data_IF_653371529167
#
_entry.id   IF_653371529167
#
_cell.length_a   1.000
_cell.length_b   1.000
_cell.length_c   1.000
_cell.angle_alpha   90.00
_cell.angle_beta   90.00
_cell.angle_gamma   90.00
#
_symmetry.space_group_name_H-M   'P 1'
#
loop_
_entity.id
_entity.type
_entity.pdbx_description
1 polymer ?
#
# COMPACT_ATOMS: atom_id res chain seq x y z
N UNK A 1 23.90 13.14 -22.25
CA UNK A 1 22.76 12.03 -22.15
C UNK A 1 21.91 12.71 -22.61
N UNK A 2 20.82 12.00 -24.12
CA UNK A 2 19.80 12.19 -24.34
C UNK A 2 19.25 11.87 -23.19
N UNK A 3 18.04 12.52 -22.92
CA UNK A 3 17.21 12.58 -22.01
C UNK A 3 16.00 11.21 -23.38
N UNK A 4 16.20 10.20 -23.25
CA UNK A 4 14.85 9.68 -24.13
C UNK A 4 13.44 9.87 -23.71
N UNK A 5 12.53 10.69 -24.36
CA UNK A 5 10.76 10.94 -23.67
C UNK A 5 10.86 9.14 -23.55
N UNK A 6 9.51 9.50 -22.60
CA UNK A 6 9.03 7.89 -21.91
C UNK A 6 8.26 7.45 -22.90
N UNK A 7 8.30 8.36 -23.58
CA UNK A 7 6.83 7.59 -24.87
C UNK A 7 8.06 6.94 -26.14
N UNK A 8 9.45 7.39 -26.25
CA UNK A 8 10.40 6.85 -26.92
C UNK A 8 10.91 5.00 -26.35
N UNK A 9 10.75 5.14 -24.86
CA UNK A 9 11.29 3.69 -24.41
C UNK A 9 9.97 2.94 -24.19
N UNK A 10 8.88 2.96 -23.70
CA UNK A 10 7.77 2.63 -23.04
C UNK A 10 6.70 2.56 -24.54
N UNK A 11 6.41 1.37 -25.26
CA UNK A 11 5.05 1.06 -25.99
C UNK A 11 3.91 0.68 -25.11
N UNK A 12 3.16 1.38 -24.74
CA UNK A 12 1.73 1.23 -24.20
C UNK A 12 0.61 1.90 -24.68
N UNK A 13 -0.63 1.63 -24.27
CA UNK A 13 -1.99 2.36 -24.73
C UNK A 13 -1.23 3.86 -23.56
N UNK A 14 -1.92 4.81 -24.15
CA UNK A 14 -2.11 6.27 -23.27
C UNK A 14 -2.41 6.02 -21.56
N UNK A 15 -3.32 5.37 -21.60
CA UNK A 15 -4.29 5.00 -20.38
C UNK A 15 -3.15 4.20 -19.25
N UNK A 16 -2.31 3.61 -19.73
CA UNK A 16 -0.97 2.98 -19.30
C UNK A 16 -0.28 3.75 -18.43
N UNK A 17 -0.41 4.65 -18.42
CA UNK A 17 0.70 6.27 -17.98
C UNK A 17 -0.01 7.01 -17.28
N UNK A 18 0.47 7.41 -15.50
CA UNK A 18 -0.03 8.28 -15.43
C UNK A 18 0.04 9.52 -15.44
N UNK A 19 -0.91 10.86 -14.68
CA UNK A 19 -0.56 11.79 -15.43
C UNK A 19 0.71 12.71 -14.78
N UNK A 20 1.53 13.21 -16.19
CA UNK A 20 2.73 14.08 -16.16
C UNK A 20 3.39 14.23 -14.79
N UNK A 21 2.27 15.73 -14.07
CA UNK A 21 2.10 15.77 -12.58
C UNK A 21 2.28 14.81 -11.41
N UNK A 22 2.14 13.77 -11.64
CA UNK A 22 1.95 12.53 -11.08
C UNK A 22 3.38 12.01 -10.53
N UNK A 23 3.72 11.99 -9.19
CA UNK A 23 4.99 11.06 -8.30
C UNK A 23 5.02 9.72 -9.17
N UNK A 24 4.01 9.23 -9.67
CA UNK A 24 3.81 7.91 -10.48
C UNK A 24 4.54 7.84 -11.97
N UNK A 25 4.68 9.13 -12.69
CA UNK A 25 4.89 9.82 -13.61
C UNK A 25 6.37 9.60 -13.68
N UNK A 26 6.79 10.61 -12.74
CA UNK A 26 7.94 10.64 -12.71
C UNK A 26 8.88 9.21 -12.10
N UNK A 27 8.49 8.46 -11.31
CA UNK A 27 8.93 6.89 -11.13
C UNK A 27 8.74 6.60 -12.46
N UNK A 28 7.52 6.64 -12.96
CA UNK A 28 8.24 5.61 -15.13
C UNK A 28 9.66 6.87 -15.80
N UNK A 29 9.38 7.50 -15.64
CA UNK A 29 10.54 8.37 -16.04
C UNK A 29 11.65 8.17 -15.60
N UNK A 30 11.96 7.33 -14.32
CA UNK A 30 12.91 7.30 -14.20
C UNK A 30 13.62 5.62 -13.76
N UNK A 31 12.25 4.83 -14.46
CA UNK A 31 12.66 3.66 -15.41
C UNK A 31 13.18 3.77 -16.47
N UNK A 32 12.52 4.84 -17.52
CA UNK A 32 12.75 4.89 -18.37
C UNK A 32 14.40 5.42 -18.57
N UNK A 33 14.88 5.69 -17.58
CA UNK A 33 16.97 6.03 -17.90
C UNK A 33 17.62 5.08 -17.14
N UNK A 34 16.54 4.75 -16.01
CA UNK A 34 17.79 2.91 -15.01
C UNK A 34 16.42 2.14 -15.12
N UNK A 35 17.00 0.92 -15.15
CA UNK A 35 16.10 -0.44 -15.04
C UNK A 35 16.14 -0.97 -13.80
N UNK A 36 17.22 -0.19 -12.78
CA UNK A 36 16.99 -0.81 -11.55
C UNK A 36 17.12 0.27 -10.91
N UNK A 37 16.30 1.39 -9.69
CA UNK A 37 15.95 1.67 -8.75
C UNK A 37 16.26 1.66 -7.44
N UNK A 38 17.37 1.53 -6.98
CA UNK A 38 17.58 1.90 -5.34
C UNK A 38 16.52 2.71 -3.87
N UNK A 39 16.56 1.92 -3.10
CA UNK A 39 15.86 2.41 -2.31
C UNK A 39 16.02 4.42 -1.88
N UNK A 40 17.77 4.55 -1.78
CA UNK A 40 17.82 5.80 -1.12
C UNK A 40 17.37 6.56 -2.72
N UNK A 41 17.37 6.15 -4.24
CA UNK A 41 16.87 7.39 -4.74
C UNK A 41 15.28 6.89 -5.22
N UNK A 42 14.80 5.91 -4.74
CA UNK A 42 13.18 6.08 -4.46
C UNK A 42 13.04 7.02 -3.24
N UNK A 43 13.19 7.43 -2.24
CA UNK A 43 13.21 8.29 -1.36
C UNK A 43 13.80 9.51 -1.82
N UNK A 44 14.70 9.83 -2.70
CA UNK A 44 15.00 10.61 -2.78
C UNK A 44 14.00 11.68 -4.25
N UNK A 45 13.37 10.53 -4.78
CA UNK A 45 12.44 10.70 -5.83
C UNK A 45 11.14 11.08 -5.25
N UNK A 46 10.47 10.12 -4.33
CA UNK A 46 9.41 9.79 -3.96
C UNK A 46 8.67 10.67 -2.11
N UNK A 47 9.53 10.72 -1.54
CA UNK A 47 9.82 11.16 -0.06
C UNK A 47 9.54 9.57 0.71
N UNK A 48 9.50 9.51 1.79
CA UNK A 48 9.65 8.98 2.80
C UNK A 48 8.41 7.31 2.73
N UNK A 49 7.22 7.92 1.92
CA UNK A 49 6.42 6.78 1.36
C UNK A 49 5.74 6.41 0.52
N UNK A 50 7.20 6.32 -0.37
CA UNK A 50 7.57 5.69 -1.83
C UNK A 50 6.33 4.60 -1.95
N UNK A 51 5.76 3.79 -1.21
CA UNK A 51 5.00 2.51 -1.12
C UNK A 51 3.66 3.11 -2.34
N UNK A 52 3.11 4.01 -2.09
CA UNK A 52 1.94 4.53 -2.71
C UNK A 52 2.48 4.78 -4.01
N UNK A 53 3.30 5.32 -4.21
CA UNK A 53 3.17 5.67 -5.72
C UNK A 53 3.95 4.62 -6.76
N UNK A 54 4.43 3.72 -6.02
CA UNK A 54 4.50 2.51 -6.11
C UNK A 54 3.72 1.35 -6.66
N UNK A 55 2.57 1.13 -6.02
CA UNK A 55 1.74 0.40 -5.56
C UNK A 55 0.49 1.37 -6.85
N UNK A 56 0.79 2.71 -7.31
CA UNK A 56 -0.23 3.53 -8.22
C UNK A 56 0.15 2.75 -8.98
N UNK A 57 1.39 2.64 -9.44
CA UNK A 57 2.01 1.93 -11.02
C UNK A 57 1.40 0.39 -11.27
N UNK A 58 2.15 -0.40 -10.55
CA UNK A 58 1.91 -1.58 -10.40
C UNK A 58 0.13 -2.23 -9.94
N UNK A 59 -0.72 -1.43 -9.93
CA UNK A 59 -2.21 -1.55 -9.20
C UNK A 59 -2.64 -1.55 -9.73
N UNK A 60 -4.30 -1.04 -10.13
CA UNK A 60 -5.25 -1.67 -10.64
C UNK A 60 -5.36 -0.64 -12.30
N UNK A 61 -4.61 0.44 -11.87
CA UNK A 61 -4.66 1.22 -13.16
C UNK A 61 -4.27 0.88 -14.14
N UNK A 62 -2.74 0.36 -13.98
CA UNK A 62 -1.77 0.52 -15.04
C UNK A 62 -1.06 -0.86 -14.88
N UNK A 63 -1.14 -1.41 -14.04
CA UNK A 63 -0.23 -2.35 -14.34
C UNK A 63 1.14 -3.06 -14.74
N UNK A 64 1.81 -1.94 -13.90
CA UNK A 64 3.09 -1.81 -14.85
C UNK A 64 3.57 -3.45 -13.81
N UNK A 65 4.27 -4.37 -14.60
CA UNK A 65 5.02 -5.60 -13.40
C UNK A 65 6.14 -4.88 -13.26
N UNK A 66 6.42 -4.96 -11.62
CA UNK A 66 7.47 -4.05 -10.73
C UNK A 66 8.09 -5.95 -9.97
N UNK A 67 9.33 -6.05 -10.34
CA UNK A 67 9.98 -6.79 -9.32
C UNK A 67 10.95 -5.93 -8.06
N UNK A 68 10.42 -6.75 -7.33
CA UNK A 68 11.14 -5.98 -6.13
C UNK A 68 12.22 -7.34 -4.98
N UNK A 69 13.28 -6.46 -4.95
CA UNK A 69 14.81 -6.94 -4.20
C UNK A 69 13.99 -6.59 -3.24
N UNK A 70 14.13 -7.77 -2.33
CA UNK A 70 14.85 -7.44 -0.81
C UNK A 70 15.33 -8.40 -0.03
N UNK A 71 16.11 -7.47 0.67
CA UNK A 71 16.97 -8.53 2.18
C UNK A 71 16.84 -8.16 3.53
N UNK A 72 17.01 -9.74 4.34
CA UNK A 72 16.28 -9.15 5.32
C UNK A 72 14.77 -8.36 5.81
N UNK A 73 13.80 -8.82 4.77
CA UNK A 73 12.30 -8.67 4.39
C UNK A 73 12.32 -6.86 4.04
N UNK A 74 12.92 -6.22 4.12
CA UNK A 74 13.02 -4.88 3.23
C UNK A 74 13.25 -4.73 2.11
N UNK A 75 12.43 -3.89 1.42
CA UNK A 75 12.93 -3.67 -0.13
C UNK A 75 14.13 -2.62 -0.29
N UNK A 76 15.07 -3.58 -1.19
CA UNK A 76 16.56 -2.75 -1.41
C UNK A 76 16.29 -1.74 -3.18
N UNK A 77 16.06 -2.78 -3.73
CA UNK A 77 15.52 -1.94 -5.31
C UNK A 77 14.33 -2.50 -5.51
N UNK A 78 13.79 -1.70 -6.58
CA UNK A 78 12.86 -2.17 -7.37
C UNK A 78 13.24 -2.16 -8.89
N UNK A 79 12.87 -2.69 -9.79
CA UNK A 79 13.06 -3.12 -11.06
C UNK A 79 11.89 -3.17 -12.35
N UNK A 80 11.55 -2.79 -13.13
CA UNK A 80 10.73 -2.96 -13.99
C UNK A 80 10.72 -4.52 -15.13
N UNK A 81 9.85 -4.85 -15.61
CA UNK A 81 9.46 -6.00 -16.23
C UNK A 81 10.39 -5.80 -17.50
N UNK A 82 11.78 -6.81 -18.10
CA UNK A 82 12.24 -6.22 -19.06
C UNK A 82 10.91 -6.10 -20.92
N UNK A 83 10.24 -6.65 -20.68
CA UNK A 83 9.04 -6.90 -21.50
C UNK A 83 8.63 -5.12 -21.66
N UNK A 84 8.80 -4.67 -20.98
CA UNK A 84 8.21 -3.22 -20.88
C UNK A 84 8.98 -2.41 -22.39
N UNK A 85 10.63 -2.96 -21.90
CA UNK A 85 11.31 -2.34 -22.79
C UNK A 85 11.49 -2.86 -24.12
N UNK A 86 11.03 -3.53 -24.38
CA UNK A 86 11.23 -4.99 -25.74
C UNK A 86 10.68 -3.72 -26.86
N UNK A 87 9.75 -2.59 -26.65
CA UNK A 87 9.12 -1.67 -27.96
C UNK A 87 8.30 -2.71 -28.56
N UNK A 88 7.85 -3.87 -28.24
CA UNK A 88 7.00 -4.62 -28.38
C UNK A 88 5.51 -4.26 -27.62
N UNK A 89 4.55 -4.13 -28.35
CA UNK A 89 3.03 -3.93 -27.54
C UNK A 89 2.40 -5.41 -26.75
N UNK A 90 2.85 -6.60 -27.59
CA UNK A 90 2.31 -7.74 -27.57
C UNK A 90 3.41 -7.92 -26.09
N UNK A 91 4.62 -7.90 -26.28
CA UNK A 91 5.65 -8.34 -24.33
C UNK A 91 4.71 -7.55 -23.55
N UNK A 92 4.95 -5.92 -23.87
CA UNK A 92 3.71 -5.17 -22.58
C UNK A 92 3.10 -5.80 -22.30
N UNK A 93 2.09 -5.43 -23.15
CA UNK A 93 0.39 -5.95 -22.54
C UNK A 93 0.66 -7.92 -21.85
N UNK A 94 1.30 -8.51 -22.23
CA UNK A 94 1.60 -9.58 -21.46
C UNK A 94 2.58 -9.69 -20.08
N UNK A 95 3.19 -9.10 -20.04
CA UNK A 95 4.00 -8.48 -18.42
C UNK A 95 2.81 -7.80 -17.82
N UNK A 96 1.89 -6.52 -18.33
CA UNK A 96 0.40 -6.31 -17.63
C UNK A 96 -0.56 -7.13 -17.41
N UNK A 97 -0.78 -8.19 -18.07
CA UNK A 97 -1.64 -9.27 -18.13
C UNK A 97 -1.44 -9.91 -16.74
N UNK A 98 -0.08 -10.74 -17.05
CA UNK A 98 0.77 -11.24 -15.72
C UNK A 98 0.63 -10.86 -14.66
N UNK A 99 1.28 -9.41 -14.39
CA UNK A 99 0.54 -8.36 -12.79
C UNK A 99 -0.74 -8.53 -12.36
N UNK A 100 -1.80 -7.78 -13.37
CA UNK A 100 -3.27 -7.96 -13.14
C UNK A 100 -3.27 -9.50 -12.97
N UNK A 101 -3.00 -10.93 -13.13
CA UNK A 101 -3.68 -12.06 -12.58
C UNK A 101 -3.14 -11.96 -11.28
N UNK A 102 -1.31 -11.45 -11.20
CA UNK A 102 -0.90 -11.53 -9.46
C UNK A 102 -1.64 -10.30 -8.99
N UNK A 103 -2.11 -9.57 -9.13
CA UNK A 103 -2.81 -8.59 -8.18
C UNK A 103 -4.36 -8.90 -7.92
N UNK A 104 -4.93 -9.63 -8.59
CA UNK A 104 -6.10 -10.45 -8.44
C UNK A 104 -6.27 -11.40 -7.75
N UNK A 105 -5.05 -12.61 -7.78
CA UNK A 105 -4.40 -13.44 -6.46
C UNK A 105 -4.87 -13.00 -5.42
N UNK A 106 -3.75 -11.71 -5.17
CA UNK A 106 -3.25 -11.15 -4.24
C UNK A 106 -4.61 -10.87 -3.28
N UNK A 107 -5.03 -9.89 -4.06
CA UNK A 107 -6.91 -9.43 -3.42
C UNK A 107 -7.89 -10.81 -3.31
N UNK A 108 -7.56 -11.33 -3.53
CA UNK A 108 -8.27 -12.44 -2.95
C UNK A 108 -8.19 -13.08 -1.76
N UNK A 109 -6.61 -13.46 -1.78
CA UNK A 109 -6.22 -13.85 -0.72
C UNK A 109 -6.36 -13.18 0.83
N UNK A 110 -5.83 -11.63 0.19
CA UNK A 110 -6.50 -10.67 1.32
C UNK A 110 -8.05 -10.95 2.21
N UNK A 111 -8.88 -10.80 0.69
CA UNK A 111 -10.67 -10.98 1.15
C UNK A 111 -10.61 -11.78 2.01
N UNK A 112 -10.41 -13.28 2.03
CA UNK A 112 -10.23 -14.56 2.83
C UNK A 112 -9.82 -14.37 3.75
N UNK A 113 -8.68 -13.89 4.16
CA UNK A 113 -7.99 -13.67 5.51
C UNK A 113 -9.00 -12.65 5.98
N UNK A 114 -9.44 -11.55 5.42
CA UNK A 114 -10.28 -10.77 6.31
C UNK A 114 -11.20 -10.92 6.70
N UNK A 115 -12.08 -12.34 5.73
CA UNK A 115 -13.25 -12.74 6.35
C UNK A 115 -12.93 -13.76 7.66
N UNK A 116 -11.73 -14.41 7.76
CA UNK A 116 -11.14 -15.25 8.83
C UNK A 116 -11.28 -14.27 10.08
N UNK A 117 -10.04 -13.17 9.96
CA UNK A 117 -10.22 -12.14 10.99
C UNK A 117 -11.34 -11.48 11.87
N UNK A 118 -12.35 -10.82 10.78
CA UNK A 118 -13.78 -10.28 10.83
C UNK A 118 -14.26 -10.45 12.18
N UNK A 119 -14.20 -12.26 12.52
CA UNK A 119 -15.62 -12.31 13.84
C UNK A 119 -14.54 -11.82 15.11
N UNK A 120 -13.10 -12.30 15.07
CA UNK A 120 -12.04 -12.10 15.92
C UNK A 120 -12.34 -10.49 16.43
N UNK A 121 -11.93 -9.78 15.42
CA UNK A 121 -12.16 -8.19 15.42
C UNK A 121 -13.22 -7.66 15.74
N UNK A 122 -14.60 -8.08 15.54
CA UNK A 122 -16.09 -8.29 16.35
C UNK A 122 -15.98 -8.32 17.59
N UNK A 123 -15.09 -9.83 18.32
CA UNK A 123 -15.49 -9.85 19.17
C UNK A 123 -14.80 -8.56 20.36
N UNK A 124 -13.57 -8.72 19.96
CA UNK A 124 -12.26 -7.75 20.49
C UNK A 124 -13.20 -6.37 20.77
N UNK A 125 -13.62 -5.72 19.62
CA UNK A 125 -14.32 -4.49 19.62
C UNK A 125 -15.89 -4.72 20.77
N UNK A 126 -16.35 -5.55 20.48
CA UNK A 126 -17.96 -5.97 21.74
C UNK A 126 -16.73 -5.77 23.06
N UNK A 127 -16.02 -5.99 23.38
CA UNK A 127 -15.56 -6.57 25.14
C UNK A 127 -14.81 -5.26 24.99
N UNK A 128 -14.29 -4.71 24.38
CA UNK A 128 -13.20 -3.66 24.49
C UNK A 128 -14.86 -2.38 24.77
N UNK A 129 -16.04 -2.54 24.19
CA UNK A 129 -17.64 -1.49 24.49
C UNK A 129 -17.99 -2.13 25.94
N UNK A 130 -17.86 -3.00 26.11
CA UNK A 130 -18.41 -3.78 27.23
C UNK A 130 -17.46 -3.03 28.42
N UNK A 131 -15.96 -2.96 28.34
CA UNK A 131 -15.26 -2.07 29.39
C UNK A 131 -15.63 -1.17 29.50
N UNK A 132 -15.83 -0.71 28.06
CA UNK A 132 -16.06 0.99 28.39
C UNK A 132 -17.33 1.18 29.43
N UNK A 133 -18.37 0.59 28.96
CA UNK A 133 -19.77 0.66 29.49
C UNK A 133 -19.42 0.32 31.31
N UNK A 134 -19.45 -0.34 31.16
CA UNK A 134 -18.95 -1.11 32.45
C UNK A 134 -18.09 0.00 33.75
N UNK A 135 -16.94 0.64 33.09
CA UNK A 135 -16.33 1.67 33.58
C UNK A 135 -17.24 2.89 34.03
N UNK A 136 -18.11 3.31 33.01
CA UNK A 136 -18.94 4.66 32.82
C UNK A 136 -20.10 4.41 34.26
N UNK A 137 -20.68 2.86 34.39
CA UNK A 137 -21.70 1.94 35.37
C UNK A 137 -20.97 2.11 37.03
N UNK A 138 -19.83 1.74 37.19
CA UNK A 138 -18.82 1.88 38.53
C UNK A 138 -18.72 3.67 38.83
N UNK A 139 -18.47 4.16 37.73
CA UNK A 139 -18.07 5.50 38.22
C UNK A 139 -19.23 6.36 38.64
N UNK A 140 -20.50 6.20 38.08
CA UNK A 140 -21.42 6.23 38.55
C UNK A 140 -22.60 6.29 40.01
N UNK A 141 -21.67 4.81 40.25
CA UNK A 141 -22.59 4.06 41.71
C UNK A 141 -21.12 4.56 43.01
N UNK A 142 -19.91 5.41 42.78
CA UNK A 142 -19.25 6.02 43.70
C UNK A 142 -20.08 6.69 44.51
N UNK A 143 -21.41 6.75 44.62
CA UNK A 143 -22.62 7.48 45.84
C UNK A 143 -21.51 7.79 47.37
N UNK A 144 -20.85 8.53 47.56
CA UNK A 144 -20.33 9.16 48.64
C UNK A 144 -21.78 9.40 49.60
N UNK A 145 -21.51 8.18 50.27
CA UNK A 145 -22.30 8.15 51.75
C UNK A 145 -21.50 7.60 52.88
N UNK A 146 -20.71 8.48 52.79
CA UNK A 146 -20.20 7.89 54.44
C UNK A 146 -21.17 9.00 55.28
N UNK A 147 -22.05 7.63 55.84
CA UNK A 147 -22.96 8.79 57.01
C UNK A 147 -21.84 9.09 58.55
N UNK A 148 -21.98 10.63 58.93
CA UNK A 148 -21.69 11.33 59.78
C UNK A 148 -22.37 10.49 60.79
N UNK A 149 -21.03 9.54 61.26
CA UNK A 149 -21.75 9.21 62.70
C UNK A 149 -22.07 10.30 63.33
N UNK A 150 -22.61 10.74 64.58
CA UNK A 150 -23.10 12.11 65.24
C UNK A 150 -22.14 11.39 66.37
N UNK A 151 -21.18 12.83 67.08
CA UNK A 151 -20.17 12.62 68.11
C UNK A 151 -21.81 12.81 68.92
N UNK A 152 -21.72 12.05 70.20
CA UNK A 152 -22.55 12.27 71.19
C UNK A 152 -21.45 13.02 72.69
N UNK A 153 -21.77 13.73 73.05
CA UNK A 153 -21.09 14.49 74.39
C UNK A 153 -20.92 13.97 75.81
#
# INVERSE_FOLDING_TARGET
>A
MKYKNIYEVFVASTKCFPLMNTKGFKLLALFAEKKRIYREELVELLGDDFRTEIQALDGSNYHWLIHRGKEANRIVYIELDERHYSTNIDLDNEARTERRKQLTDQSYKEAKLGRVREPIALAKRTDAWRETILSFGEAANDSSIKNKTAKKD
#
